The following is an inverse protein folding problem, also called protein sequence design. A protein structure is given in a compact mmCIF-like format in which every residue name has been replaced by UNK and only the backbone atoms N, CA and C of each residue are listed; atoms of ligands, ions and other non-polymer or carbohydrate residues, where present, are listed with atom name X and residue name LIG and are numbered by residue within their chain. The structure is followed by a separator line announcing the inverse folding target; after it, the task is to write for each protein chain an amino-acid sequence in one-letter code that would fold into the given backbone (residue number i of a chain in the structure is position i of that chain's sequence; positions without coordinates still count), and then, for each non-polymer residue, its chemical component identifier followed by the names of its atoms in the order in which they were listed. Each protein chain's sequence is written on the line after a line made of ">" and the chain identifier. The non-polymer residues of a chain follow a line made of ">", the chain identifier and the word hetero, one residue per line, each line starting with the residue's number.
data_IF_149524406256
#
_entry.id   IF_149524406256
#
_cell.length_a   1.000
_cell.length_b   1.000
_cell.length_c   1.000
_cell.angle_alpha   90.00
_cell.angle_beta   90.00
_cell.angle_gamma   90.00
#
_symmetry.space_group_name_H-M   'P 1'
#
loop_
_entity.id
_entity.type
_entity.pdbx_description
1 polymer ?
#
# COMPACT_ATOMS: atom_id res chain seq x y z
N UNK A 1 3.79 -2.83 -13.14
CA UNK A 1 3.51 -1.19 -13.54
C UNK A 1 4.43 -0.09 -12.47
N UNK A 2 5.51 0.58 -13.31
CA UNK A 2 6.10 1.36 -12.63
C UNK A 2 5.79 2.43 -11.45
N UNK A 3 6.58 2.25 -10.43
CA UNK A 3 5.88 3.34 -9.33
C UNK A 3 6.43 4.29 -8.82
N UNK A 4 8.12 3.40 -8.74
CA UNK A 4 9.36 4.87 -8.45
C UNK A 4 10.88 3.98 -8.77
N UNK A 5 11.57 5.31 -9.09
CA UNK A 5 12.91 5.19 -9.03
C UNK A 5 13.46 5.04 -8.04
N UNK A 6 14.85 3.93 -7.51
CA UNK A 6 15.89 4.35 -7.08
C UNK A 6 16.42 5.34 -6.81
N UNK A 7 16.84 6.09 -5.83
CA UNK A 7 17.18 7.58 -5.51
C UNK A 7 18.70 7.64 -6.15
N UNK A 8 19.52 6.24 -6.09
CA UNK A 8 20.25 6.15 -6.62
C UNK A 8 20.72 5.98 -8.75
N UNK A 9 19.23 5.86 -8.71
CA UNK A 9 19.38 5.65 -10.17
C UNK A 9 18.87 4.50 -10.89
N UNK A 10 19.68 3.29 -10.76
CA UNK A 10 20.15 1.98 -10.89
C UNK A 10 19.16 0.67 -10.82
N UNK A 11 17.78 1.30 -10.29
CA UNK A 11 16.71 0.75 -10.16
C UNK A 11 15.06 0.94 -10.06
N UNK A 12 14.02 0.44 -11.11
CA UNK A 12 13.02 0.80 -10.92
C UNK A 12 12.34 -0.47 -9.87
N UNK A 13 11.49 0.42 -9.25
CA UNK A 13 10.40 -0.57 -8.36
C UNK A 13 9.07 -0.77 -8.97
N UNK A 14 8.14 -1.44 -8.95
CA UNK A 14 6.68 -1.67 -9.40
C UNK A 14 5.94 -2.60 -8.98
N UNK A 15 4.85 -2.97 -9.14
CA UNK A 15 4.21 -4.08 -8.48
C UNK A 15 3.83 -4.75 -9.61
N UNK A 16 3.87 -6.20 -9.20
CA UNK A 16 3.74 -7.51 -10.48
C UNK A 16 1.78 -7.53 -10.62
N UNK A 17 1.31 -7.26 -11.60
CA UNK A 17 -0.12 -7.12 -12.03
C UNK A 17 -0.81 -6.24 -11.75
N UNK A 18 -1.75 -5.48 -12.09
CA UNK A 18 -3.06 -4.71 -11.82
C UNK A 18 -3.60 -5.51 -10.21
N UNK A 19 -3.24 -6.37 -9.76
CA UNK A 19 -4.02 -7.02 -8.74
C UNK A 19 -2.86 -7.09 -7.59
N UNK A 20 -1.38 -6.02 -7.55
CA UNK A 20 -0.87 -6.10 -6.40
C UNK A 20 0.05 -7.01 -5.61
N UNK A 21 0.09 -8.47 -6.96
CA UNK A 21 0.66 -10.07 -6.70
C UNK A 21 2.08 -9.43 -6.24
N UNK A 22 2.64 -8.97 -5.55
CA UNK A 22 4.02 -8.89 -4.81
C UNK A 22 4.78 -7.54 -5.62
N UNK A 23 5.86 -7.35 -5.07
CA UNK A 23 6.98 -6.18 -5.39
C UNK A 23 7.82 -6.57 -6.19
N UNK A 24 7.91 -6.01 -7.60
CA UNK A 24 9.32 -6.30 -8.28
C UNK A 24 10.28 -5.26 -8.40
N UNK A 25 11.14 -5.29 -8.71
CA UNK A 25 12.58 -4.49 -9.01
C UNK A 25 13.05 -4.77 -10.84
N UNK A 26 13.56 -3.86 -11.24
CA UNK A 26 14.12 -3.93 -12.52
C UNK A 26 15.35 -2.93 -12.44
N UNK A 27 16.25 -3.88 -12.70
CA UNK A 27 18.01 -3.29 -12.58
C UNK A 27 18.06 -2.94 -14.16
N UNK A 28 18.61 -1.45 -14.25
CA UNK A 28 18.78 -0.76 -15.25
C UNK A 28 20.24 -1.11 -15.97
N UNK A 29 21.20 -1.22 -15.23
CA UNK A 29 22.79 -1.83 -15.13
C UNK A 29 22.30 -3.09 -15.77
N UNK A 30 22.02 -3.99 -15.36
CA UNK A 30 21.77 -5.35 -15.55
C UNK A 30 20.88 -5.63 -16.54
N UNK A 31 19.72 -4.90 -16.59
CA UNK A 31 18.12 -5.15 -17.79
C UNK A 31 17.68 -6.24 -16.88
N UNK A 32 17.45 -7.34 -16.22
CA UNK A 32 17.05 -8.00 -15.66
C UNK A 32 15.58 -7.54 -14.65
N UNK A 33 14.80 -8.14 -14.56
CA UNK A 33 13.56 -7.93 -13.70
C UNK A 33 13.95 -9.09 -12.53
N UNK A 34 13.43 -8.64 -10.87
CA UNK A 34 13.72 -9.19 -9.88
C UNK A 34 12.39 -9.24 -9.19
N UNK A 35 12.05 -10.88 -8.58
CA UNK A 35 10.60 -10.61 -7.44
C UNK A 35 10.88 -10.59 -6.10
N UNK A 36 10.84 -9.80 -5.53
CA UNK A 36 11.11 -9.48 -4.09
C UNK A 36 10.13 -10.35 -3.12
N UNK A 37 8.69 -10.18 -3.19
CA UNK A 37 7.53 -10.23 -2.84
C UNK A 37 6.59 -11.39 -3.58
N UNK A 38 5.70 -11.69 -2.91
CA UNK A 38 4.58 -12.17 -3.63
C UNK A 38 3.26 -11.77 -3.23
N UNK A 39 3.61 -10.65 -2.26
CA UNK A 39 2.23 -9.77 -2.33
C UNK A 39 1.92 -8.53 -1.91
N UNK A 40 1.63 -7.29 -2.41
CA UNK A 40 1.50 -6.08 -2.22
C UNK A 40 1.37 -5.30 -3.39
N UNK A 41 1.58 -4.24 -2.96
CA UNK A 41 2.12 -2.96 -4.11
C UNK A 41 1.56 -1.61 -3.98
N UNK A 42 1.90 -0.74 -4.68
CA UNK A 42 2.11 0.71 -5.06
C UNK A 42 3.29 0.84 -4.48
N UNK A 43 4.47 -0.03 -4.37
CA UNK A 43 5.50 0.41 -3.67
C UNK A 43 6.18 1.84 -4.08
N UNK A 44 7.45 2.42 -3.06
CA UNK A 44 7.89 3.58 -3.12
C UNK A 44 9.00 3.80 -2.30
N UNK A 45 10.27 3.73 -3.06
CA UNK A 45 11.74 3.69 -2.52
C UNK A 45 12.05 4.83 -1.26
N UNK A 46 12.87 4.21 -0.30
CA UNK A 46 13.30 5.19 0.55
C UNK A 46 14.60 5.96 0.60
N UNK A 47 14.83 6.89 0.88
CA UNK A 47 16.23 7.50 0.33
C UNK A 47 17.37 7.01 -0.41
N UNK A 48 17.68 5.71 0.42
CA UNK A 48 18.30 5.09 0.96
C UNK A 48 19.02 4.02 -0.20
N UNK A 49 18.29 4.37 -1.41
CA UNK A 49 18.30 3.14 -2.31
C UNK A 49 18.20 1.46 -2.37
N UNK A 50 17.76 1.56 -0.79
CA UNK A 50 17.75 0.01 -0.47
C UNK A 50 16.51 -0.48 0.16
N UNK A 51 15.85 0.41 0.72
CA UNK A 51 14.16 0.09 1.42
C UNK A 51 13.11 0.90 0.71
N UNK A 52 11.81 -0.02 0.31
CA UNK A 52 10.96 -0.15 -0.44
C UNK A 52 9.66 0.44 0.42
N UNK A 53 8.89 1.18 0.70
CA UNK A 53 7.38 1.19 1.09
C UNK A 53 6.96 0.49 0.70
N UNK A 54 5.58 -0.42 1.19
CA UNK A 54 4.86 -0.70 0.22
C UNK A 54 3.22 -1.05 1.14
N UNK A 55 2.27 -0.90 0.55
CA UNK A 55 1.28 -1.20 0.82
C UNK A 55 0.19 -2.92 0.81
N UNK A 56 0.01 -3.56 1.51
CA UNK A 56 -0.71 -5.14 1.41
C UNK A 56 -2.32 -4.55 1.83
N UNK A 57 -2.80 -5.93 1.05
CA UNK A 57 -4.39 -5.80 1.75
C UNK A 57 -5.25 -4.37 1.84
N UNK A 58 -4.51 -2.98 1.09
CA UNK A 58 -5.25 -1.80 1.54
C UNK A 58 -5.49 -1.74 2.94
N UNK A 59 -4.31 -2.17 4.01
CA UNK A 59 -4.28 -1.98 5.28
C UNK A 59 -3.29 -2.15 6.27
N UNK A 60 -2.24 -2.49 5.41
CA UNK A 60 -1.09 -1.96 6.18
C UNK A 60 0.00 -2.29 5.27
N UNK A 61 1.37 -1.16 5.92
CA UNK A 61 2.44 -1.29 5.11
C UNK A 61 3.40 -1.84 5.57
N UNK A 62 4.48 -2.33 4.73
CA UNK A 62 5.71 -2.89 4.77
C UNK A 62 6.66 -2.45 4.23
N UNK A 63 7.69 -2.64 4.99
CA UNK A 63 9.06 -1.68 4.52
C UNK A 63 9.92 -2.95 4.40
N UNK A 64 10.41 -3.23 3.73
CA UNK A 64 10.98 -4.30 2.63
C UNK A 64 12.34 -4.00 2.22
N UNK A 65 13.44 -4.83 3.02
CA UNK A 65 14.70 -4.32 2.70
C UNK A 65 14.98 -4.95 0.89
N UNK A 66 15.50 -4.27 -0.05
CA UNK A 66 15.57 -5.64 -0.72
C UNK A 66 16.59 -6.43 -1.43
N UNK A 67 17.90 -6.58 -0.08
CA UNK A 67 18.96 -7.00 -0.33
C UNK A 67 18.62 -8.04 0.33
N UNK A 68 18.20 -8.35 1.46
CA UNK A 68 17.77 -9.36 2.42
C UNK A 68 16.36 -10.00 1.51
N UNK A 69 15.50 -9.37 0.85
CA UNK A 69 14.51 -9.72 0.94
C UNK A 69 13.36 -10.16 2.00
N UNK A 70 13.49 -9.74 2.96
CA UNK A 70 12.53 -9.23 4.20
C UNK A 70 11.50 -8.15 4.29
N UNK A 71 10.69 -8.22 4.14
CA UNK A 71 9.27 -7.59 4.40
C UNK A 71 8.58 -7.71 5.68
N UNK A 72 8.80 -6.08 6.47
CA UNK A 72 8.12 -6.17 8.16
C UNK A 72 6.85 -5.18 7.90
N UNK A 73 6.04 -5.71 8.66
CA UNK A 73 5.17 -4.82 9.17
C UNK A 73 5.21 -3.41 10.00
N UNK A 74 5.45 -2.57 9.38
CA UNK A 74 5.51 -0.65 10.01
C UNK A 74 4.25 -0.36 10.74
N UNK A 75 3.04 -0.23 9.64
CA UNK A 75 1.59 0.18 10.33
C UNK A 75 0.72 -0.57 9.62
N UNK A 76 -0.79 -0.85 10.69
CA UNK A 76 -2.05 -0.98 10.10
C UNK A 76 -3.27 -0.16 10.91
N UNK A 77 -4.18 -0.70 9.66
CA UNK A 77 -5.84 -0.28 10.03
C UNK A 77 -6.73 -1.01 10.70
N UNK A 78 -7.24 -1.40 11.18
CA UNK A 78 -8.15 -2.60 11.41
C UNK A 78 -9.62 -2.14 10.39
N UNK A 79 -10.45 -1.51 10.47
CA UNK A 79 -11.35 -1.21 9.44
C UNK A 79 -11.12 -0.61 8.40
N UNK A 80 -10.50 0.68 8.18
CA UNK A 80 -10.22 1.87 7.28
C UNK A 80 -9.84 1.06 5.92
N UNK A 81 -9.52 1.46 4.89
CA UNK A 81 -8.44 1.55 3.88
C UNK A 81 -7.27 2.79 3.62
N UNK A 82 -6.21 2.33 3.54
CA UNK A 82 -5.06 3.40 3.20
C UNK A 82 -4.74 2.95 1.92
N UNK A 83 -4.59 4.20 1.25
CA UNK A 83 -4.09 4.45 0.03
C UNK A 83 -2.39 4.39 0.00
N UNK A 84 -2.27 4.44 -1.58
CA UNK A 84 -0.45 4.28 -1.52
C UNK A 84 0.17 5.94 -0.67
N UNK A 85 1.68 5.00 -0.23
CA UNK A 85 2.21 6.08 0.39
C UNK A 85 3.24 6.84 -0.53
N UNK A 86 3.67 8.02 0.28
CA UNK A 86 5.04 8.65 -0.40
C UNK A 86 5.83 8.89 0.78
N UNK A 87 7.15 8.68 0.28
CA UNK A 87 8.33 8.78 1.19
C UNK A 87 8.84 10.31 1.23
N UNK A 88 9.03 11.09 2.34
CA UNK A 88 9.65 12.18 2.82
C UNK A 88 10.87 11.97 1.95
N UNK A 89 11.56 13.38 1.89
CA UNK A 89 13.10 13.17 1.25
C UNK A 89 14.25 12.79 2.12
N UNK A 90 13.96 12.89 3.29
CA UNK A 90 14.97 12.53 4.40
C UNK A 90 14.51 11.13 5.04
N UNK A 91 13.75 10.43 4.50
CA UNK A 91 12.91 9.06 4.78
C UNK A 91 12.29 8.99 6.20
N UNK A 92 11.69 10.06 6.94
CA UNK A 92 11.24 10.04 8.42
C UNK A 92 10.08 9.98 8.36
N UNK A 93 9.40 10.74 7.34
CA UNK A 93 8.16 10.61 7.46
C UNK A 93 7.40 9.64 5.82
N UNK A 94 6.14 9.41 5.96
CA UNK A 94 5.74 9.09 4.79
C UNK A 94 3.55 9.04 4.88
N UNK A 95 3.80 9.65 3.77
CA UNK A 95 2.11 10.44 3.59
C UNK A 95 1.66 9.81 2.71
N UNK A 96 -0.07 9.16 3.08
CA UNK A 96 -0.88 8.75 2.38
C UNK A 96 -2.15 8.81 2.87
N UNK A 97 -3.29 8.11 1.76
CA UNK A 97 -4.65 8.55 2.05
C UNK A 97 -5.21 7.60 3.39
N UNK A 98 -5.85 8.55 3.73
CA UNK A 98 -7.15 7.37 4.58
C UNK A 98 -8.32 7.16 4.84
N UNK A 99 -8.71 6.51 4.38
CA UNK A 99 -10.45 6.18 3.30
C UNK A 99 -10.93 5.50 4.52
N UNK A 100 -12.21 5.92 5.02
CA UNK A 100 -12.94 5.93 6.24
C UNK A 100 -14.05 5.46 5.27
N UNK A 101 -14.78 4.40 5.61
CA UNK A 101 -16.43 4.21 5.15
C UNK A 101 -17.21 4.47 6.43
N UNK A 102 -18.51 5.22 6.64
CA UNK A 102 -19.20 5.31 7.88
C UNK A 102 -20.58 5.03 6.86
N UNK A 103 -21.29 4.27 8.02
CA UNK A 103 -22.51 4.41 7.48
C UNK A 103 -23.59 3.92 8.19
N UNK A 104 -24.43 4.94 8.50
CA UNK A 104 -25.32 4.84 9.52
C UNK A 104 -26.75 3.70 9.30
N UNK A 105 -27.19 3.38 10.36
CA UNK A 105 -28.71 2.33 9.87
C UNK A 105 -29.64 3.07 10.84
N UNK A 106 -30.91 3.37 10.18
CA UNK A 106 -31.91 4.07 11.20
C UNK A 106 -33.01 2.82 11.17
N UNK A 107 -33.39 2.82 12.39
CA UNK A 107 -34.60 2.58 12.19
C UNK A 107 -35.86 2.73 12.16
N UNK A 108 -37.18 3.42 11.63
CA UNK A 108 -38.12 3.87 11.84
C UNK A 108 -39.29 3.16 11.82
N UNK A 109 -39.94 2.79 13.12
CA UNK A 109 -41.18 2.63 13.49
C UNK A 109 -42.32 2.94 13.28
N UNK A 110 -43.35 2.66 12.49
CA UNK A 110 -44.52 3.32 12.36
C UNK A 110 -45.91 2.76 12.93
N UNK A 111 -46.15 3.27 13.96
CA UNK A 111 -47.50 2.97 14.93
C UNK A 111 -48.53 2.98 13.98
N UNK A 112 -48.69 1.21 13.83
CA UNK A 112 -49.95 1.03 13.35
C UNK A 112 -51.28 1.00 13.96
N UNK A 113 -51.48 2.93 14.40
CA UNK A 113 -53.01 3.21 14.95
C UNK A 113 -54.49 2.56 13.85
N UNK A 114 -55.04 1.97 15.18
CA UNK A 114 -56.36 1.22 14.97
C UNK A 114 -56.62 2.07 13.71
N UNK A 115 -56.96 1.07 12.49
CA UNK A 115 -58.06 1.56 11.20
C UNK A 115 -59.45 1.64 12.04
N UNK A 116 -60.09 2.50 12.74
CA UNK A 116 -61.35 2.35 13.27
C UNK A 116 -62.42 2.30 12.26
N UNK A 117 -62.92 1.35 11.87
CA UNK A 117 -63.88 0.65 12.08
C UNK A 117 -64.47 1.27 10.31
#
# INVERSE_FOLDING_TARGET
>A
MVNSWSPDGDHLVGMAGLEARGIITYSLRSRTFDRLTDFGGFPVWFPDSQHVLFVAGGKSFFVLDTRTRKAEKVFSVQRDVIGPAQVSRDGQEAYFTRRVTEGDIWLLTFDTGSVGK
#
